data_IF_144458404892
#
_entry.id   IF_144458404892
#
_cell.length_a   1.000
_cell.length_b   1.000
_cell.length_c   1.000
_cell.angle_alpha   90.00
_cell.angle_beta   90.00
_cell.angle_gamma   90.00
#
_symmetry.space_group_name_H-M   'P 1'
#
loop_
_entity.id
_entity.type
_entity.pdbx_description
1 polymer ?
#
# COMPACT_ATOMS: atom_id res chain seq x y z
N UNK A 1 79.62 -6.22 26.60
CA UNK A 1 78.38 -6.39 26.03
C UNK A 1 77.25 -6.48 27.29
N UNK A 2 76.42 -5.12 27.02
CA UNK A 2 75.30 -4.63 27.58
C UNK A 2 74.22 -5.16 26.93
N UNK A 3 73.49 -6.21 27.16
CA UNK A 3 71.90 -6.81 27.00
C UNK A 3 71.12 -5.65 27.10
N UNK A 4 69.82 -5.01 26.45
CA UNK A 4 69.15 -4.34 26.24
C UNK A 4 68.22 -5.17 26.10
N UNK A 5 67.33 -5.24 26.74
CA UNK A 5 65.82 -6.14 27.15
C UNK A 5 64.90 -4.95 26.92
N UNK A 6 63.99 -5.45 25.64
CA UNK A 6 63.18 -4.51 25.13
C UNK A 6 62.16 -5.08 25.40
N UNK A 7 61.04 -4.56 26.67
CA UNK A 7 59.90 -5.15 26.78
C UNK A 7 58.94 -4.27 26.17
N UNK A 8 58.12 -5.35 24.95
CA UNK A 8 57.07 -5.07 23.99
C UNK A 8 55.71 -4.90 25.07
N UNK A 9 55.41 -3.72 25.55
CA UNK A 9 53.42 -3.35 26.06
C UNK A 9 52.95 -3.68 24.84
N UNK A 10 51.95 -4.53 24.91
CA UNK A 10 50.80 -4.94 23.99
C UNK A 10 49.62 -4.69 24.78
N UNK A 11 49.44 -3.44 23.82
CA UNK A 11 47.72 -3.00 24.21
C UNK A 11 46.96 -3.65 23.76
N UNK A 12 46.39 -4.09 24.08
CA UNK A 12 44.92 -5.06 24.02
C UNK A 12 43.90 -4.17 24.33
N UNK A 13 43.66 -3.07 22.73
CA UNK A 13 42.64 -2.26 22.73
C UNK A 13 41.08 -3.42 22.55
N UNK A 14 40.76 -3.51 23.98
CA UNK A 14 39.25 -4.01 23.40
C UNK A 14 38.08 -3.09 22.72
N UNK A 15 37.94 -3.36 21.49
CA UNK A 15 36.87 -3.13 20.98
C UNK A 15 35.73 -3.58 21.20
N UNK A 16 34.93 -2.96 21.80
CA UNK A 16 33.46 -3.61 21.88
C UNK A 16 32.50 -3.01 21.31
N UNK A 17 32.62 -3.54 20.01
CA UNK A 17 31.33 -3.78 19.23
C UNK A 17 30.24 -3.24 19.58
N UNK A 18 29.94 -2.58 20.50
CA UNK A 18 28.21 -2.88 20.46
C UNK A 18 27.59 -3.04 18.95
N UNK A 19 26.99 -4.12 19.57
CA UNK A 19 26.05 -4.82 18.51
C UNK A 19 24.71 -3.72 17.98
N UNK A 20 24.80 -3.66 16.74
CA UNK A 20 23.91 -2.60 16.24
C UNK A 20 22.73 -3.44 16.67
N UNK A 21 21.79 -2.50 17.46
CA UNK A 21 20.13 -3.04 17.74
C UNK A 21 19.52 -3.50 16.29
N UNK A 22 18.97 -4.94 16.26
CA UNK A 22 18.41 -5.07 15.05
C UNK A 22 17.16 -4.43 14.43
N UNK A 23 16.61 -3.76 13.35
CA UNK A 23 15.28 -3.36 13.43
C UNK A 23 14.11 -3.78 14.59
N UNK A 24 13.36 -4.91 15.26
CA UNK A 24 13.08 -4.83 16.03
C UNK A 24 13.16 -4.62 16.95
N UNK A 25 14.33 -4.75 17.96
CA UNK A 25 14.98 -4.70 19.15
C UNK A 25 14.91 -2.97 19.18
N UNK A 26 14.99 -2.08 18.07
CA UNK A 26 15.30 -0.37 18.12
C UNK A 26 13.76 -0.04 18.77
N UNK A 27 12.60 -0.90 18.38
CA UNK A 27 11.10 -0.31 18.99
C UNK A 27 10.99 -0.01 20.23
N UNK A 28 12.13 -1.02 20.89
CA UNK A 28 12.31 -1.15 22.63
C UNK A 28 13.11 -0.28 22.69
N UNK A 29 13.88 0.98 22.24
CA UNK A 29 14.88 2.05 22.78
C UNK A 29 14.24 2.94 23.13
N UNK A 30 14.23 3.11 24.27
CA UNK A 30 13.95 4.80 25.03
C UNK A 30 14.80 5.83 24.74
N UNK A 31 14.10 7.01 24.11
CA UNK A 31 14.34 8.07 23.82
C UNK A 31 13.94 9.31 24.48
N UNK A 32 14.29 10.39 24.71
CA UNK A 32 14.17 11.48 25.91
C UNK A 32 13.05 12.21 25.17
N UNK A 33 12.31 12.74 26.22
CA UNK A 33 11.13 13.67 25.63
C UNK A 33 11.63 14.64 24.85
N UNK A 34 12.47 15.37 25.12
CA UNK A 34 13.38 16.41 24.04
C UNK A 34 13.60 16.15 22.94
N UNK A 35 14.11 14.92 22.48
CA UNK A 35 14.53 14.25 21.33
C UNK A 35 13.01 14.00 20.19
N UNK A 36 12.08 13.20 20.78
CA UNK A 36 11.18 12.96 20.30
C UNK A 36 9.98 14.26 20.18
N UNK A 37 10.07 15.24 21.08
CA UNK A 37 9.71 16.62 20.35
C UNK A 37 10.33 16.96 19.11
N UNK A 38 11.59 17.03 19.25
CA UNK A 38 12.12 17.46 18.24
C UNK A 38 11.82 16.70 16.52
N UNK A 39 12.09 15.15 16.70
CA UNK A 39 11.13 14.31 15.53
C UNK A 39 10.32 14.66 15.02
N UNK A 40 8.65 15.40 16.26
CA UNK A 40 7.73 15.95 15.73
C UNK A 40 7.99 17.07 14.68
N UNK A 41 8.71 18.02 15.05
CA UNK A 41 9.45 19.37 13.99
C UNK A 41 9.74 19.09 13.42
N UNK A 42 10.75 18.17 13.28
CA UNK A 42 11.26 17.91 12.18
C UNK A 42 10.32 17.27 11.29
N UNK A 43 9.29 16.15 11.58
CA UNK A 43 8.50 15.58 10.43
C UNK A 43 7.32 17.02 9.43
N UNK A 44 6.65 17.69 10.68
CA UNK A 44 6.06 18.83 10.36
C UNK A 44 6.88 19.89 9.34
N UNK A 45 8.21 20.07 9.37
CA UNK A 45 8.77 20.88 8.99
C UNK A 45 9.44 19.86 7.17
N UNK A 46 9.17 18.60 7.30
CA UNK A 46 9.66 18.10 6.32
C UNK A 46 8.56 17.82 5.43
N UNK A 47 7.30 17.59 6.12
CA UNK A 47 5.48 17.83 4.96
C UNK A 47 5.70 18.89 4.34
N UNK A 48 5.85 19.95 5.07
CA UNK A 48 5.76 21.69 4.36
C UNK A 48 6.84 21.40 3.35
N UNK A 49 7.80 20.85 3.65
CA UNK A 49 8.71 21.02 2.08
C UNK A 49 8.70 20.68 1.34
N UNK A 50 8.21 19.21 1.46
CA UNK A 50 8.01 18.09 0.32
C UNK A 50 6.31 18.37 -0.13
N UNK A 51 5.47 18.13 0.41
CA UNK A 51 3.96 18.06 0.34
C UNK A 51 3.84 19.57 -0.44
N UNK A 52 2.93 19.78 -1.57
CA UNK A 52 2.54 20.42 -3.08
C UNK A 52 1.20 21.32 -1.69
N UNK A 53 0.46 20.82 -1.82
CA UNK A 53 -0.38 21.54 -0.91
C UNK A 53 -1.32 20.11 0.44
N UNK A 54 -1.30 20.70 1.80
CA UNK A 54 -1.71 19.73 2.71
C UNK A 54 -3.14 19.61 2.60
N UNK A 55 -3.61 21.11 2.39
CA UNK A 55 -5.16 21.37 2.49
C UNK A 55 -6.30 20.43 1.52
N UNK A 56 -5.32 19.85 0.72
CA UNK A 56 -5.96 18.90 -0.70
C UNK A 56 -5.97 17.46 0.35
N UNK A 57 -5.49 17.08 1.24
CA UNK A 57 -5.36 15.89 1.99
C UNK A 57 -5.73 15.77 3.48
N UNK A 58 -5.53 17.36 4.37
CA UNK A 58 -6.06 17.40 5.38
C UNK A 58 -7.42 17.90 5.82
N UNK A 59 -8.48 17.51 5.88
CA UNK A 59 -9.61 18.19 6.02
C UNK A 59 -10.10 19.45 6.74
N UNK A 60 -9.65 19.67 8.09
CA UNK A 60 -9.47 20.43 8.81
C UNK A 60 -7.82 20.94 9.70
N UNK A 61 -7.48 21.45 8.84
CA UNK A 61 -6.01 21.71 9.33
C UNK A 61 -5.68 22.19 10.61
N UNK A 62 -6.44 22.81 11.27
CA UNK A 62 -6.38 23.25 12.67
C UNK A 62 -6.73 22.65 13.47
N UNK A 63 -7.49 21.25 13.21
CA UNK A 63 -7.81 20.65 14.14
C UNK A 63 -6.22 19.87 14.64
N UNK A 64 -5.70 19.45 13.20
CA UNK A 64 -4.99 18.58 12.80
C UNK A 64 -3.57 19.36 13.55
N UNK A 65 -3.49 20.23 12.93
CA UNK A 65 -1.95 21.20 14.29
C UNK A 65 -2.34 20.90 15.94
N UNK A 66 -3.50 21.18 16.20
CA UNK A 66 -4.23 20.98 17.74
C UNK A 66 -4.01 19.95 17.91
N UNK A 67 -3.86 18.65 17.07
CA UNK A 67 -3.92 17.13 17.62
C UNK A 67 -2.32 16.80 17.50
N UNK A 68 -0.83 17.62 16.65
CA UNK A 68 0.21 17.36 16.54
C UNK A 68 0.30 18.26 18.04
N UNK A 69 -0.25 19.32 18.71
CA UNK A 69 0.51 20.22 19.29
C UNK A 69 0.40 19.63 20.92
N UNK A 70 -0.94 18.46 21.15
CA UNK A 70 -1.14 17.72 22.23
C UNK A 70 -0.47 16.77 22.26
N UNK A 71 -0.06 15.88 21.34
CA UNK A 71 0.70 14.78 21.34
C UNK A 71 1.89 15.09 21.63
N UNK A 72 2.45 16.49 21.20
CA UNK A 72 3.78 17.17 21.62
C UNK A 72 4.00 17.29 23.54
N UNK A 73 2.95 17.68 23.42
CA UNK A 73 2.83 18.50 25.01
C UNK A 73 2.60 17.22 26.23
N UNK A 74 1.63 15.75 25.75
CA UNK A 74 1.92 14.79 26.10
C UNK A 74 3.44 14.00 26.37
N UNK A 75 4.30 14.45 25.77
CA UNK A 75 5.20 13.66 25.95
C UNK A 75 6.66 14.05 26.88
N UNK A 76 6.09 13.97 28.22
CA UNK A 76 6.86 14.16 29.44
C UNK A 76 7.55 13.17 30.24
N UNK A 77 7.85 12.07 29.67
CA UNK A 77 8.98 11.19 30.13
C UNK A 77 9.43 10.59 28.42
N UNK A 78 10.62 9.57 29.33
CA UNK A 78 11.13 8.97 27.76
C UNK A 78 10.11 8.04 27.49
N UNK A 79 9.90 7.61 26.47
CA UNK A 79 9.86 6.63 25.65
C UNK A 79 10.15 5.49 24.80
N UNK A 80 9.45 4.39 24.57
CA UNK A 80 10.19 3.69 23.72
C UNK A 80 9.39 4.00 22.35
N UNK A 81 10.49 3.79 21.11
CA UNK A 81 9.99 4.11 20.01
C UNK A 81 8.72 3.91 19.69
N UNK A 82 8.18 2.12 19.93
CA UNK A 82 7.19 1.69 19.55
C UNK A 82 5.80 2.55 20.60
N UNK A 83 6.53 2.83 21.71
CA UNK A 83 4.85 3.78 22.63
C UNK A 83 5.00 5.11 21.78
N UNK A 84 6.21 6.19 21.25
CA UNK A 84 6.13 6.99 20.50
C UNK A 84 5.41 7.10 19.36
N UNK A 85 5.31 5.79 18.53
CA UNK A 85 4.81 5.38 17.63
C UNK A 85 3.22 4.82 17.47
N UNK A 86 3.12 4.29 18.81
CA UNK A 86 1.45 4.51 19.06
C UNK A 86 1.07 5.67 19.23
N UNK A 87 1.40 6.67 19.50
CA UNK A 87 0.94 8.19 20.34
C UNK A 87 1.28 9.18 19.01
N UNK A 88 1.97 8.71 17.75
CA UNK A 88 1.98 9.82 16.93
C UNK A 88 1.62 9.47 15.32
N UNK A 89 1.11 7.91 15.59
CA UNK A 89 0.32 7.18 14.15
C UNK A 89 -1.00 7.71 14.47
N UNK A 90 -1.53 7.72 15.28
CA UNK A 90 -3.06 8.28 15.29
C UNK A 90 -2.99 9.60 14.22
N UNK A 91 -2.21 10.15 13.91
CA UNK A 91 -2.84 11.62 13.36
C UNK A 91 -2.48 10.76 11.57
N UNK A 92 -2.30 10.05 11.54
CA UNK A 92 -2.50 9.58 10.15
C UNK A 92 -4.08 9.35 9.24
N UNK A 93 -4.88 8.86 10.49
CA UNK A 93 -6.20 8.95 9.98
C UNK A 93 -7.00 10.48 9.74
N UNK A 94 -6.00 11.60 10.21
CA UNK A 94 -6.71 12.84 10.11
C UNK A 94 -5.63 13.16 8.31
N UNK A 95 -4.98 12.39 7.93
CA UNK A 95 -3.77 12.87 6.57
C UNK A 95 -4.77 12.68 5.11
N UNK A 96 -5.61 11.95 5.63
CA UNK A 96 -6.92 11.22 4.58
C UNK A 96 -6.11 11.19 2.44
N UNK A 97 -4.81 10.33 2.90
CA UNK A 97 -4.10 10.28 2.17
C UNK A 97 -3.09 9.03 1.87
N UNK A 98 -3.22 7.99 1.12
CA UNK A 98 -2.52 6.58 1.19
C UNK A 98 -0.86 7.07 0.51
N UNK A 99 -0.55 8.34 0.41
CA UNK A 99 1.15 8.22 0.04
C UNK A 99 1.86 9.47 1.70
N UNK A 100 0.86 9.92 2.57
CA UNK A 100 1.21 10.78 3.42
C UNK A 100 1.30 9.79 4.56
N UNK A 101 2.49 9.29 5.10
CA UNK A 101 2.61 8.77 6.08
C UNK A 101 3.15 8.91 7.56
N UNK A 102 3.37 9.29 8.48
CA UNK A 102 4.23 8.85 9.66
C UNK A 102 3.90 8.12 10.82
N UNK A 103 5.15 7.61 10.59
CA UNK A 103 5.91 6.37 11.61
C UNK A 103 5.38 5.03 10.74
N UNK A 104 5.93 4.93 9.37
CA UNK A 104 5.82 3.71 8.46
C UNK A 104 6.30 2.69 9.07
N UNK A 105 5.98 1.62 9.16
CA UNK A 105 6.63 0.25 9.86
C UNK A 105 7.40 -0.62 8.86
N UNK A 106 8.32 -0.72 8.80
CA UNK A 106 9.29 -1.27 7.35
C UNK A 106 8.78 -3.12 7.28
N UNK A 107 8.99 -3.29 6.56
CA UNK A 107 9.24 -5.15 6.28
C UNK A 107 10.25 -5.50 7.40
N UNK A 108 11.10 -5.20 6.89
CA UNK A 108 12.17 -5.73 7.60
C UNK A 108 12.19 -5.81 9.45
N UNK A 109 11.34 -5.15 10.16
CA UNK A 109 10.74 -5.69 11.70
C UNK A 109 10.04 -6.77 11.28
N UNK A 110 8.89 -7.46 10.31
CA UNK A 110 8.63 -8.41 10.36
C UNK A 110 9.50 -9.25 10.60
N UNK A 111 10.64 -9.25 9.59
CA UNK A 111 11.57 -10.51 9.12
C UNK A 111 12.05 -10.58 10.01
N UNK A 112 12.46 -9.37 11.13
CA UNK A 112 13.74 -9.47 12.61
C UNK A 112 12.72 -10.41 13.27
N UNK A 113 11.67 -9.77 14.12
CA UNK A 113 10.36 -10.38 14.64
C UNK A 113 10.73 -12.07 14.43
N UNK A 114 10.06 -12.56 13.36
CA UNK A 114 10.00 -14.26 12.93
C UNK A 114 11.15 -14.70 13.33
N UNK A 115 12.11 -13.93 12.84
CA UNK A 115 13.63 -14.66 12.41
C UNK A 115 14.01 -14.81 14.34
N UNK A 116 13.43 -14.30 15.16
CA UNK A 116 13.59 -14.35 16.70
C UNK A 116 12.66 -15.30 17.18
N UNK A 117 11.67 -15.78 17.08
CA UNK A 117 10.60 -16.82 16.68
C UNK A 117 9.56 -16.17 17.34
N UNK A 118 9.33 -14.35 17.31
CA UNK A 118 8.43 -13.93 17.54
C UNK A 118 6.98 -14.47 16.97
N UNK A 119 5.73 -14.54 16.93
CA UNK A 119 4.57 -15.02 16.89
C UNK A 119 3.31 -14.48 16.38
N UNK A 120 2.77 -14.21 15.46
CA UNK A 120 1.88 -13.28 15.00
C UNK A 120 0.40 -14.03 15.29
N UNK A 121 -0.80 -13.36 15.28
CA UNK A 121 -2.17 -13.33 15.26
C UNK A 121 -2.29 -14.98 13.99
N UNK A 122 -2.54 -16.08 13.97
CA UNK A 122 -2.76 -16.92 13.48
C UNK A 122 -3.33 -16.83 11.46
N UNK A 123 -4.39 -16.43 11.67
CA UNK A 123 -4.67 -16.03 10.45
C UNK A 123 -4.46 -14.93 9.70
N UNK A 124 -5.25 -14.97 8.15
CA UNK A 124 -4.78 -13.75 7.36
C UNK A 124 -6.45 -13.34 7.71
N UNK A 125 -7.09 -11.98 7.28
CA UNK A 125 -8.47 -12.18 7.55
C UNK A 125 -8.57 -10.91 6.54
N UNK A 126 -9.77 -10.92 5.71
CA UNK A 126 -10.72 -9.36 5.24
C UNK A 126 -11.82 -8.84 5.74
N UNK A 127 -12.28 -7.56 4.97
CA UNK A 127 -13.38 -7.36 5.73
C UNK A 127 -14.32 -7.61 4.42
N UNK A 128 -15.45 -7.82 4.56
CA UNK A 128 -16.45 -8.37 4.16
C UNK A 128 -17.71 -7.73 4.87
N UNK A 129 -18.05 -6.57 4.43
CA UNK A 129 -18.98 -5.37 4.39
C UNK A 129 -18.29 -4.62 5.90
N UNK A 130 -18.56 -4.77 7.21
CA UNK A 130 -18.28 -4.55 8.50
C UNK A 130 -17.67 -5.68 9.28
N UNK A 131 -17.73 -6.85 8.69
CA UNK A 131 -17.26 -7.93 8.71
C UNK A 131 -15.79 -8.74 9.19
N UNK A 132 -15.58 -8.41 10.06
CA UNK A 132 -13.89 -9.25 10.02
C UNK A 132 -14.08 -10.85 9.73
N UNK A 133 -13.26 -11.30 8.63
CA UNK A 133 -13.63 -12.89 9.03
C UNK A 133 -12.13 -13.09 8.13
N UNK A 134 -12.29 -14.90 8.45
CA UNK A 134 -11.12 -15.36 8.44
C UNK A 134 -10.98 -15.77 6.69
N UNK A 135 -9.84 -15.31 6.24
CA UNK A 135 -9.28 -15.94 4.55
C UNK A 135 -8.68 -17.10 4.35
N UNK A 136 -7.49 -16.93 5.35
CA UNK A 136 -6.37 -18.43 5.41
C UNK A 136 -6.14 -18.07 6.79
N UNK A 137 -5.21 -19.31 6.79
CA UNK A 137 -3.89 -19.44 7.51
C UNK A 137 -2.49 -18.20 7.05
N UNK A 138 -2.42 -17.55 8.89
CA UNK A 138 -1.07 -16.79 8.55
C UNK A 138 -0.12 -17.56 7.39
N UNK A 139 -0.17 -16.51 6.41
CA UNK A 139 1.00 -17.10 4.93
C UNK A 139 0.42 -17.44 3.88
N UNK A 140 -1.03 -17.60 4.12
CA UNK A 140 -1.98 -17.53 2.99
C UNK A 140 -2.45 -19.16 2.69
N UNK A 141 -2.32 -20.03 3.21
CA UNK A 141 -2.57 -21.18 3.72
C UNK A 141 -3.65 -21.58 3.55
N UNK A 142 -4.70 -22.72 3.33
CA UNK A 142 -5.86 -22.87 3.45
C UNK A 142 -6.12 -23.08 4.95
N UNK A 143 -7.68 -22.53 5.20
CA UNK A 143 -7.86 -22.86 6.76
C UNK A 143 -9.52 -23.02 6.51
N UNK A 144 -9.55 -24.27 7.66
CA UNK A 144 -11.12 -24.69 8.01
C UNK A 144 -11.80 -23.83 8.36
N UNK A 145 -11.19 -22.98 8.80
CA UNK A 145 -12.21 -21.55 9.37
C UNK A 145 -12.38 -20.60 8.58
N UNK A 146 -12.10 -20.49 7.10
CA UNK A 146 -12.28 -19.70 6.33
C UNK A 146 -13.61 -19.47 6.05
N UNK A 147 -14.05 -18.22 6.47
CA UNK A 147 -15.49 -17.66 6.03
C UNK A 147 -15.98 -16.94 7.07
N UNK A 148 -15.09 -17.81 8.40
CA UNK A 148 -15.79 -17.52 9.99
C UNK A 148 -15.64 -15.61 10.04
N UNK A 149 -16.42 -15.30 10.79
CA UNK A 149 -16.85 -14.01 11.11
C UNK A 149 -16.14 -14.53 12.88
N UNK A 150 -15.32 -12.85 12.81
CA UNK A 150 -14.47 -13.04 13.74
C UNK A 150 -15.00 -12.14 15.29
N UNK A 151 -15.73 -12.52 16.19
CA UNK A 151 -16.16 -11.56 17.01
C UNK A 151 -15.77 -11.35 18.46
N UNK A 152 -14.64 -11.73 18.71
CA UNK A 152 -13.64 -11.52 19.88
C UNK A 152 -12.28 -12.22 19.57
N UNK A 153 -11.11 -11.49 20.00
CA UNK A 153 -9.74 -11.70 20.12
C UNK A 153 -9.35 -11.83 21.43
N UNK A 154 -8.86 -12.65 22.67
CA UNK A 154 -8.08 -12.97 23.87
C UNK A 154 -9.34 -12.38 24.73
N UNK A 155 -10.77 -12.15 24.22
CA UNK A 155 -11.93 -11.79 24.89
C UNK A 155 -12.07 -10.49 25.13
N UNK A 156 -11.60 -9.65 23.70
CA UNK A 156 -11.61 -8.22 23.35
C UNK A 156 -12.54 -8.18 22.07
N UNK A 157 -13.59 -7.43 22.11
CA UNK A 157 -14.37 -6.91 20.88
C UNK A 157 -14.08 -6.94 19.75
N UNK A 158 -14.05 -7.67 18.55
CA UNK A 158 -13.43 -7.21 17.04
C UNK A 158 -13.60 -5.68 16.71
N UNK A 159 -14.71 -5.58 17.42
CA UNK A 159 -14.89 -3.90 16.68
C UNK A 159 -13.89 -2.88 17.59
N UNK A 160 -13.75 -3.30 19.24
CA UNK A 160 -12.36 -2.69 20.18
C UNK A 160 -11.08 -2.82 19.30
N UNK A 161 -11.56 -3.79 18.90
CA UNK A 161 -9.02 -3.98 18.14
C UNK A 161 -9.35 -3.29 17.33
N UNK A 162 -9.92 -3.18 16.17
CA UNK A 162 -10.40 -3.02 15.07
C UNK A 162 -9.84 -0.92 14.87
N UNK A 163 -10.84 -0.36 15.63
CA UNK A 163 -10.79 0.91 15.71
C UNK A 163 -9.89 1.57 16.11
N UNK A 164 -8.42 1.11 17.31
CA UNK A 164 -7.20 2.07 17.08
C UNK A 164 -6.50 1.52 16.28
N UNK A 165 -6.56 0.03 15.59
CA UNK A 165 -5.47 0.17 13.99
C UNK A 165 -6.09 0.77 13.21
N UNK A 166 -7.30 1.23 12.96
CA UNK A 166 -7.72 2.12 12.00
C UNK A 166 -7.07 3.59 11.87
N UNK A 167 -7.15 3.87 13.01
CA UNK A 167 -6.84 5.37 13.69
C UNK A 167 -5.22 5.42 13.01
N UNK A 168 -4.19 4.33 12.97
CA UNK A 168 -3.29 4.12 12.37
C UNK A 168 -2.60 4.39 11.44
N UNK A 169 -3.53 4.04 10.66
CA UNK A 169 -3.35 3.78 9.02
C UNK A 169 -3.85 4.83 8.55
N UNK A 170 -2.85 4.76 7.17
CA UNK A 170 -3.18 6.05 6.20
C UNK A 170 -4.10 5.63 4.84
N UNK A 171 -4.75 6.31 4.29
CA UNK A 171 -5.73 5.78 3.52
C UNK A 171 -6.24 7.00 3.22
N UNK A 172 -6.79 7.19 1.77
CA UNK A 172 -7.72 8.47 1.09
C UNK A 172 -9.38 7.87 1.62
N UNK A 173 -9.55 6.91 2.07
CA UNK A 173 -11.18 6.69 2.57
C UNK A 173 -10.97 5.48 3.22
N UNK A 174 -12.16 5.70 4.12
CA UNK A 174 -12.18 4.28 5.12
C UNK A 174 -12.37 3.06 4.38
N UNK A 175 -12.85 3.05 3.23
CA UNK A 175 -12.85 1.39 2.30
C UNK A 175 -11.06 1.27 2.15
N UNK A 176 -10.19 2.63 1.86
CA UNK A 176 -8.96 2.04 1.59
C UNK A 176 -8.07 1.56 2.68
N UNK A 177 -8.25 2.29 3.88
CA UNK A 177 -7.88 2.00 5.43
C UNK A 177 -8.41 0.57 5.88
N UNK A 178 -9.53 0.07 5.55
CA UNK A 178 -9.89 -1.22 5.89
C UNK A 178 -8.93 -2.60 4.91
N UNK A 179 -8.80 -1.91 3.63
CA UNK A 179 -8.20 -3.19 2.68
C UNK A 179 -6.59 -3.09 3.24
N UNK A 180 -6.14 -1.94 3.81
CA UNK A 180 -4.88 -1.83 3.90
C UNK A 180 -4.77 -2.76 5.17
N UNK A 181 -5.54 -2.01 6.13
CA UNK A 181 -5.88 -3.24 7.50
C UNK A 181 -5.67 -4.56 7.56
N UNK A 182 -6.53 -5.06 6.33
CA UNK A 182 -6.91 -6.38 6.55
C UNK A 182 -4.97 -7.15 5.98
N UNK A 183 -4.51 -6.39 5.02
CA UNK A 183 -2.83 -7.21 4.71
C UNK A 183 -2.08 -6.82 5.67
N UNK A 184 -2.66 -5.89 6.42
CA UNK A 184 -1.93 -5.18 7.77
C UNK A 184 -1.94 -5.98 8.82
N UNK A 185 -2.86 -6.71 9.23
CA UNK A 185 -3.75 -6.85 10.51
C UNK A 185 -2.52 -7.74 11.64
N UNK A 186 -2.00 -8.64 11.20
CA UNK A 186 -1.19 -9.06 12.10
C UNK A 186 -0.23 -8.41 12.84
N UNK A 187 0.93 -7.61 11.76
CA UNK A 187 1.32 -6.96 12.35
C UNK A 187 1.20 -5.84 13.41
N UNK A 188 -0.31 -5.12 12.42
CA UNK A 188 -0.36 -3.91 13.53
C UNK A 188 -0.91 -4.21 14.96
N UNK A 189 -1.80 -5.57 15.06
CA UNK A 189 -2.00 -6.51 16.27
C UNK A 189 -1.30 -6.37 17.17
N UNK A 190 0.19 -6.70 16.99
CA UNK A 190 1.22 -7.17 17.54
C UNK A 190 1.59 -6.06 18.21
N UNK A 191 2.03 -4.72 17.01
CA UNK A 191 2.53 -3.57 17.39
C UNK A 191 1.44 -2.93 18.51
N UNK A 192 0.40 -3.24 18.27
CA UNK A 192 -0.52 -2.35 20.01
C UNK A 192 -1.06 -3.05 21.25
N UNK A 193 -1.01 -4.75 20.75
CA UNK A 193 -1.43 -5.30 21.46
C UNK A 193 -0.65 -6.14 22.74
N UNK A 194 0.80 -6.21 21.63
CA UNK A 194 2.25 -7.22 22.28
C UNK A 194 2.08 -8.18 21.70
N UNK A 195 3.01 -9.03 21.90
CA UNK A 195 2.90 -10.85 21.72
C UNK A 195 2.04 -11.69 22.06
N UNK A 196 1.47 -12.51 21.70
CA UNK A 196 0.56 -13.31 21.95
C UNK A 196 1.01 -14.88 21.43
N UNK A 197 1.90 -15.24 22.48
CA UNK A 197 1.61 -17.05 21.70
C UNK A 197 0.76 -17.72 21.70
N UNK A 198 -0.31 -17.79 22.19
CA UNK A 198 -1.91 -18.17 22.05
C UNK A 198 -2.54 -17.02 21.69
N UNK A 199 -4.20 -17.81 21.11
CA UNK A 199 -5.13 -16.82 20.93
C UNK A 199 -6.23 -17.22 21.29
N UNK A 200 -7.23 -16.74 22.15
CA UNK A 200 -8.69 -17.19 22.24
C UNK A 200 -9.47 -16.83 21.54
N UNK A 201 -9.99 -17.66 20.37
CA UNK A 201 -10.79 -17.01 19.62
C UNK A 201 -12.29 -17.14 19.21
N UNK A 202 -13.18 -16.25 19.40
CA UNK A 202 -14.20 -16.38 19.52
C UNK A 202 -15.23 -15.48 17.68
N UNK A 203 -15.86 -16.77 17.28
CA UNK A 203 -16.25 -16.56 16.00
C UNK A 203 -17.52 -17.45 15.86
N UNK A 204 -18.48 -16.43 14.48
CA UNK A 204 -19.30 -17.78 14.14
C UNK A 204 -19.16 -18.11 13.00
N UNK A 205 -19.52 -19.15 12.78
CA UNK A 205 -19.62 -19.96 11.58
C UNK A 205 -20.64 -19.87 10.49
N UNK A 206 -21.16 -18.87 10.74
CA UNK A 206 -23.09 -18.63 10.10
C UNK A 206 -23.96 -19.23 11.27
N UNK A 207 -23.89 -20.19 12.11
CA UNK A 207 -24.78 -20.68 12.62
C UNK A 207 -24.79 -20.66 14.12
N UNK A 208 -23.71 -20.77 14.54
CA UNK A 208 -23.02 -20.59 15.89
C UNK A 208 -21.59 -20.17 16.36
N UNK A 209 -21.83 -19.36 17.72
CA UNK A 209 -20.44 -19.12 18.10
C UNK A 209 -19.51 -20.20 18.43
N UNK A 210 -18.52 -20.09 18.51
CA UNK A 210 -17.27 -21.00 18.49
C UNK A 210 -16.61 -20.35 19.31
N UNK A 211 -15.86 -21.41 20.33
CA UNK A 211 -14.56 -20.64 20.83
C UNK A 211 -13.33 -21.70 20.38
N UNK A 212 -12.15 -21.68 19.79
CA UNK A 212 -11.18 -22.21 20.14
C UNK A 212 -9.99 -21.33 20.69
N UNK A 213 -8.46 -21.83 21.11
CA UNK A 213 -7.46 -21.91 21.41
C UNK A 213 -6.68 -21.78 20.50
N UNK A 214 -5.98 -21.25 19.96
CA UNK A 214 -4.62 -21.83 18.88
C UNK A 214 -3.34 -20.57 18.84
N UNK A 215 -2.46 -21.46 18.86
CA UNK A 215 -1.23 -21.15 18.97
C UNK A 215 -1.01 -20.04 18.06
N UNK A 216 -0.20 -18.86 18.52
CA UNK A 216 0.59 -17.53 17.18
C UNK A 216 1.18 -19.01 16.25
N UNK A 217 1.77 -17.95 14.70
CA UNK A 217 2.05 -18.34 14.06
C UNK A 217 3.43 -17.89 13.67
N UNK A 218 4.62 -18.28 13.96
CA UNK A 218 6.34 -17.72 13.94
C UNK A 218 6.05 -17.80 11.79
N UNK A 219 5.60 -17.25 11.20
CA UNK A 219 5.29 -16.81 9.72
C UNK A 219 5.41 -15.54 9.67
N UNK A 220 5.75 -14.65 8.44
CA UNK A 220 5.45 -12.89 8.02
C UNK A 220 4.54 -13.20 7.19
N UNK A 221 3.06 -12.52 7.44
CA UNK A 221 2.12 -11.98 6.44
C UNK A 221 2.13 -12.21 5.57
N UNK A 222 1.48 -13.03 5.12
CA UNK A 222 1.34 -12.61 2.85
C UNK A 222 1.44 -11.51 2.58
N UNK A 223 1.47 -10.36 2.85
CA UNK A 223 1.44 -8.75 2.20
C UNK A 223 3.33 -8.78 2.16
N UNK A 224 4.30 -9.95 3.62
CA UNK A 224 5.64 -9.25 3.47
C UNK A 224 6.61 -10.38 3.01
N UNK A 225 5.39 -11.19 2.15
CA UNK A 225 6.30 -12.41 1.40
C UNK A 225 6.78 -11.94 0.08
N UNK A 226 7.82 -12.79 -0.52
CA UNK A 226 7.90 -12.48 -1.36
C UNK A 226 7.27 -12.95 -2.53
N UNK A 227 6.70 -12.59 -3.63
CA UNK A 227 5.77 -12.63 -4.42
C UNK A 227 6.94 -12.89 -6.21
N UNK A 228 6.61 -14.54 -6.11
CA UNK A 228 6.80 -15.03 -7.43
C UNK A 228 6.14 -13.56 -8.91
N UNK A 229 6.91 -13.75 -10.28
CA UNK A 229 6.86 -13.14 -11.05
C UNK A 229 5.14 -13.76 -11.45
N UNK A 230 5.35 -14.96 -11.49
CA UNK A 230 3.59 -15.58 -11.98
C UNK A 230 2.68 -15.26 -10.99
N UNK A 231 2.72 -14.56 -9.60
CA UNK A 231 1.81 -14.49 -8.55
C UNK A 231 1.14 -12.89 -8.73
N UNK A 232 2.19 -12.60 -9.52
CA UNK A 232 1.67 -10.74 -9.91
C UNK A 232 1.04 -10.97 -11.59
N UNK A 233 1.23 -11.07 -12.03
CA UNK A 233 1.20 -11.06 -13.06
C UNK A 233 0.86 -12.69 -14.32
N UNK A 234 -0.38 -12.49 -14.38
CA UNK A 234 -1.34 -13.99 -14.75
C UNK A 234 -1.75 -13.54 -16.26
N UNK A 235 -1.56 -14.38 -17.14
CA UNK A 235 -2.96 -14.43 -18.47
C UNK A 235 -3.58 -16.02 -18.23
N UNK A 236 -4.89 -15.29 -18.64
CA UNK A 236 -5.44 -17.33 -18.86
C UNK A 236 -6.52 -16.67 -20.12
N UNK A 237 -6.22 -17.86 -21.03
CA UNK A 237 -7.95 -17.82 -21.67
C UNK A 237 -9.21 -18.91 -21.10
N UNK A 238 -9.89 -17.96 -20.85
CA UNK A 238 -11.01 -18.72 -20.23
C UNK A 238 -11.80 -19.76 -21.03
N UNK A 239 -12.32 -19.29 -22.68
CA UNK A 239 -12.56 -20.13 -23.21
C UNK A 239 -12.67 -19.35 -24.74
N UNK A 240 -13.23 -20.00 -25.44
CA UNK A 240 -13.25 -19.35 -27.05
C UNK A 240 -13.21 -17.47 -27.59
N UNK A 241 -13.65 -17.04 -26.47
CA UNK A 241 -14.39 -15.48 -26.91
C UNK A 241 -13.33 -14.35 -25.46
N UNK A 242 -13.04 -15.08 -24.52
CA UNK A 242 -12.59 -14.23 -23.65
C UNK A 242 -11.59 -14.96 -22.82
N UNK A 243 -10.57 -13.97 -22.27
CA UNK A 243 -9.35 -13.82 -21.92
C UNK A 243 -9.22 -12.78 -20.23
N UNK A 244 -8.61 -13.26 -19.31
CA UNK A 244 -8.39 -12.62 -18.22
C UNK A 244 -7.10 -12.44 -18.27
N UNK A 245 -6.40 -11.44 -18.15
CA UNK A 245 -5.27 -10.78 -17.29
C UNK A 245 -5.20 -10.38 -16.18
N UNK A 246 -4.20 -10.90 -15.25
CA UNK A 246 -4.59 -10.04 -14.36
C UNK A 246 -2.70 -9.63 -13.55
N UNK A 247 -2.75 -8.32 -13.31
CA UNK A 247 -1.98 -7.64 -12.84
C UNK A 247 -2.10 -7.13 -11.72
N UNK A 248 -1.26 -7.73 -10.44
CA UNK A 248 -0.88 -7.04 -8.97
C UNK A 248 -0.69 -6.04 -8.77
N UNK A 249 0.02 -5.36 -9.32
CA UNK A 249 1.66 -4.95 -9.18
C UNK A 249 1.69 -3.59 -10.61
N UNK A 250 2.24 -2.92 -10.50
CA UNK A 250 2.34 -1.68 -11.76
C UNK A 250 3.94 -1.72 -11.55
N UNK A 251 4.99 -2.22 -11.00
CA UNK A 251 6.47 -3.06 -11.02
C UNK A 251 6.86 -4.15 -10.41
N UNK A 252 7.71 -4.39 -11.35
CA UNK A 252 8.85 -5.34 -11.26
C UNK A 252 10.67 -5.33 -11.73
N UNK A 253 11.33 -5.23 -10.84
CA UNK A 253 12.55 -5.39 -10.95
C UNK A 253 13.12 -5.84 -12.20
N UNK A 254 13.10 -6.86 -13.06
CA UNK A 254 13.28 -6.90 -14.06
C UNK A 254 12.04 -6.73 -15.33
N UNK A 255 12.26 -5.49 -15.83
CA UNK A 255 11.53 -4.40 -16.68
C UNK A 255 10.91 -5.68 -17.85
N UNK A 256 12.23 -6.36 -18.87
CA UNK A 256 12.09 -6.73 -19.69
C UNK A 256 11.15 -8.05 -19.50
N UNK A 257 11.31 -9.14 -18.33
CA UNK A 257 10.10 -10.09 -18.52
C UNK A 257 8.92 -9.53 -18.52
N UNK A 258 8.65 -8.33 -17.81
CA UNK A 258 7.02 -8.04 -17.90
C UNK A 258 6.64 -7.32 -19.10
N UNK A 259 7.07 -6.97 -20.13
CA UNK A 259 7.04 -6.63 -21.23
C UNK A 259 7.31 -7.85 -22.18
N UNK A 260 7.99 -9.04 -22.05
CA UNK A 260 8.09 -10.38 -22.68
C UNK A 260 6.53 -10.51 -22.95
N UNK A 261 6.36 -10.98 -21.15
CA UNK A 261 5.15 -11.51 -20.65
C UNK A 261 3.28 -10.83 -21.16
N UNK A 262 3.52 -9.19 -21.52
CA UNK A 262 3.02 -8.92 -21.84
C UNK A 262 2.72 -8.87 -24.12
N UNK A 263 3.74 -8.82 -24.10
CA UNK A 263 3.76 -9.32 -26.17
C UNK A 263 3.34 -10.33 -26.12
N UNK A 264 3.87 -11.77 -25.09
CA UNK A 264 3.26 -12.88 -25.17
C UNK A 264 1.57 -13.08 -24.91
N UNK A 265 1.52 -12.60 -24.02
CA UNK A 265 -0.68 -12.09 -23.88
C UNK A 265 -1.02 -12.07 -24.71
N UNK A 266 -0.57 -10.88 -25.46
CA UNK A 266 -1.34 -10.00 -26.54
C UNK A 266 -1.18 -10.78 -27.69
N UNK A 267 -0.03 -11.43 -28.08
CA UNK A 267 0.31 -12.45 -29.19
C UNK A 267 -0.89 -13.30 -29.04
N UNK A 268 -1.08 -14.00 -27.93
CA UNK A 268 -2.27 -15.13 -27.96
C UNK A 268 -3.47 -14.64 -27.57
N UNK A 269 -3.88 -13.56 -27.31
CA UNK A 269 -5.30 -12.97 -27.52
C UNK A 269 -5.56 -13.15 -29.03
N UNK A 270 -4.94 -12.29 -30.17
CA UNK A 270 -4.70 -12.49 -31.61
C UNK A 270 -4.90 -13.70 -32.00
N UNK A 271 -4.05 -15.03 -31.76
CA UNK A 271 -4.11 -16.43 -31.99
C UNK A 271 -5.47 -16.88 -31.84
N UNK A 272 -5.64 -16.91 -30.37
CA UNK A 272 -7.15 -17.21 -30.25
C UNK A 272 -8.22 -16.84 -30.23
N UNK A 273 -8.17 -16.24 -31.27
CA UNK A 273 -9.34 -14.75 -31.48
C UNK A 273 -10.15 -14.47 -30.55
N UNK A 274 -9.44 -13.93 -29.48
CA UNK A 274 -10.61 -13.40 -28.44
C UNK A 274 -11.06 -12.04 -28.62
N UNK A 275 -12.20 -11.79 -28.37
CA UNK A 275 -13.10 -11.20 -28.35
C UNK A 275 -12.96 -9.99 -26.86
N UNK A 276 -12.87 -10.45 -26.07
CA UNK A 276 -13.55 -10.01 -24.76
C UNK A 276 -12.21 -10.08 -23.79
N UNK A 277 -11.40 -9.62 -23.61
CA UNK A 277 -10.13 -9.12 -22.25
C UNK A 277 -10.64 -8.47 -21.29
N UNK A 278 -10.19 -9.43 -20.30
CA UNK A 278 -10.61 -8.50 -18.39
C UNK A 278 -9.36 -8.54 -18.27
N UNK A 279 -9.04 -7.77 -17.82
CA UNK A 279 -7.89 -6.48 -16.94
C UNK A 279 -8.07 -6.73 -15.26
N UNK A 280 -7.65 -7.62 -14.54
CA UNK A 280 -7.90 -7.48 -13.33
C UNK A 280 -6.95 -7.06 -12.50
N UNK A 281 -6.94 -5.37 -12.06
CA UNK A 281 -6.24 -4.72 -11.07
C UNK A 281 -6.97 -4.45 -9.90
N UNK A 282 -7.68 -5.44 -9.49
CA UNK A 282 -8.29 -5.21 -8.11
C UNK A 282 -7.46 -5.61 -6.89
N UNK A 283 -6.79 -6.27 -6.83
CA UNK A 283 -5.51 -6.12 -5.94
C UNK A 283 -4.16 -5.33 -6.33
N UNK A 284 -3.95 -4.39 -7.29
CA UNK A 284 -2.79 -3.52 -7.71
C UNK A 284 -2.73 -2.30 -6.74
N UNK A 285 -1.79 -2.20 -6.05
CA UNK A 285 -1.54 -0.73 -5.35
C UNK A 285 -0.74 0.17 -6.25
N UNK A 286 -0.76 -0.06 -7.21
CA UNK A 286 0.26 0.72 -7.94
C UNK A 286 1.74 0.26 -8.54
N UNK A 287 2.66 1.52 -8.69
CA UNK A 287 4.14 1.24 -8.97
C UNK A 287 4.35 2.15 -10.19
N UNK A 288 4.97 2.08 -11.37
CA UNK A 288 5.70 3.12 -12.00
C UNK A 288 4.51 2.60 -13.45
N UNK A 289 4.09 4.23 -13.63
CA UNK A 289 2.91 4.20 -14.76
C UNK A 289 3.83 3.95 -16.30
N UNK A 290 5.07 4.07 -16.31
CA UNK A 290 5.35 3.16 -17.49
C UNK A 290 4.85 1.46 -17.94
N UNK A 291 4.87 0.85 -17.17
CA UNK A 291 3.96 -0.48 -16.82
C UNK A 291 2.92 -0.62 -17.88
N UNK A 292 1.85 0.19 -17.42
CA UNK A 292 0.79 0.44 -18.20
C UNK A 292 0.67 1.03 -19.27
N UNK A 293 1.47 2.29 -19.32
CA UNK A 293 1.98 3.21 -20.66
C UNK A 293 2.33 1.99 -21.75
N UNK A 294 3.56 1.32 -21.15
CA UNK A 294 4.24 1.03 -22.30
C UNK A 294 3.34 -0.84 -22.78
N UNK A 295 3.16 -1.63 -21.45
CA UNK A 295 2.60 -3.04 -21.16
C UNK A 295 1.26 -3.16 -21.54
N UNK A 296 0.17 -1.91 -21.62
CA UNK A 296 -0.83 -2.06 -21.85
C UNK A 296 -1.34 -1.16 -22.31
N UNK A 297 -1.49 0.19 -22.41
CA UNK A 297 -2.18 0.87 -23.56
C UNK A 297 -1.10 0.63 -24.72
N UNK A 298 -0.33 0.58 -24.99
CA UNK A 298 0.56 0.21 -26.23
C UNK A 298 -0.32 -0.66 -27.11
N UNK A 299 -1.27 -1.80 -26.63
CA UNK A 299 -2.28 -2.30 -27.47
C UNK A 299 -3.76 -2.41 -27.25
N UNK A 300 -4.23 -1.61 -26.59
CA UNK A 300 -5.62 -0.93 -26.17
C UNK A 300 -5.91 0.01 -26.70
N UNK A 301 -5.31 1.44 -26.85
CA UNK A 301 -5.30 2.76 -26.96
C UNK A 301 -5.83 2.48 -28.25
N UNK A 302 -6.12 2.92 -28.62
CA UNK A 302 -6.61 3.61 -30.39
C UNK A 302 -6.60 5.45 -30.46
N UNK A 303 -6.28 6.19 -29.58
CA UNK A 303 -6.19 7.23 -29.68
C UNK A 303 -4.69 7.81 -29.19
N UNK A 304 -4.24 8.97 -29.33
CA UNK A 304 -3.21 9.45 -28.53
C UNK A 304 -4.20 10.15 -27.22
N UNK A 305 -3.51 10.26 -26.21
CA UNK A 305 -3.59 10.75 -24.85
C UNK A 305 -2.74 10.95 -23.89
N UNK A 306 -3.33 11.46 -22.72
CA UNK A 306 -2.71 11.84 -21.64
C UNK A 306 -2.76 11.25 -20.55
N UNK A 307 -2.18 11.45 -19.54
CA UNK A 307 -2.47 10.57 -18.28
C UNK A 307 -2.82 11.15 -17.19
N UNK A 308 -2.76 12.93 -17.55
CA UNK A 308 -3.73 13.81 -16.48
C UNK A 308 -3.64 14.95 -17.00
N UNK A 309 -4.49 16.00 -16.10
CA UNK A 309 -4.76 17.19 -17.12
C UNK A 309 -4.16 18.38 -16.08
N UNK A 310 -4.26 18.55 -14.97
CA UNK A 310 -3.45 19.50 -14.43
C UNK A 310 -2.47 18.76 -13.63
N UNK A 311 -1.05 19.60 -12.47
CA UNK A 311 -0.74 18.89 -11.96
C UNK A 311 -0.19 20.31 -11.12
N UNK A 312 -0.05 19.61 -9.27
CA UNK A 312 0.88 20.84 -8.32
C UNK A 312 2.08 19.83 -7.90
N UNK A 313 2.91 20.57 -8.00
CA UNK A 313 4.71 19.72 -7.71
C UNK A 313 4.95 20.59 -6.53
N UNK A 314 5.56 19.95 -5.55
CA UNK A 314 6.52 20.98 -4.49
C UNK A 314 8.10 20.72 -5.58
N UNK A 315 8.84 22.03 -4.73
CA UNK A 315 9.82 21.74 -5.64
C UNK A 315 10.99 21.39 -4.65
N UNK A 316 11.67 20.43 -4.34
CA UNK A 316 12.40 20.17 -3.85
C UNK A 316 13.94 19.51 -4.35
N UNK A 317 14.79 19.77 -3.80
CA UNK A 317 16.73 19.38 -3.71
C UNK A 317 17.11 18.80 -4.76
N UNK A 318 16.41 17.77 -4.85
CA UNK A 318 17.10 16.49 -5.37
C UNK A 318 16.43 16.55 -6.70
N UNK A 319 15.28 17.02 -7.63
CA UNK A 319 14.99 17.18 -8.45
C UNK A 319 14.12 18.53 -8.72
N UNK A 320 15.26 19.11 -8.60
CA UNK A 320 14.82 20.92 -9.16
C UNK A 320 15.49 21.04 -10.14
N UNK A 321 14.78 21.85 -11.06
CA UNK A 321 15.53 22.35 -12.62
C UNK A 321 15.67 23.76 -12.72
N UNK A 322 16.53 23.93 -13.18
CA UNK A 322 16.80 25.43 -13.35
C UNK A 322 16.12 26.25 -13.20
N UNK A 323 16.25 27.74 -12.45
CA UNK A 323 15.55 28.84 -12.17
C UNK A 323 13.95 28.63 -11.18
N UNK A 324 13.69 26.94 -10.97
CA UNK A 324 13.28 26.64 -9.61
C UNK A 324 13.63 27.03 -8.67
N UNK A 325 12.53 27.48 -7.55
CA UNK A 325 13.07 27.94 -6.57
C UNK A 325 12.65 26.64 -5.42
N UNK A 326 13.54 26.32 -4.61
CA UNK A 326 13.13 25.04 -3.22
C UNK A 326 12.00 25.63 -2.38
N UNK A 327 11.33 24.85 -2.41
CA UNK A 327 10.04 24.90 -1.50
C UNK A 327 8.81 25.77 -1.65
N UNK A 328 9.21 26.13 -2.94
CA UNK A 328 7.81 26.61 -3.80
C UNK A 328 7.10 25.39 -4.36
N UNK A 329 5.66 25.51 -4.44
CA UNK A 329 4.66 24.48 -5.32
C UNK A 329 4.84 25.92 -7.07
N UNK A 330 4.70 24.65 -7.68
CA UNK A 330 4.45 24.92 -9.60
C UNK A 330 3.16 24.40 -9.63
N UNK A 331 2.31 25.16 -10.42
CA UNK A 331 0.70 24.20 -10.95
C UNK A 331 1.17 24.25 -12.41
N UNK A 332 0.23 23.49 -13.20
CA UNK A 332 0.99 23.12 -14.66
C UNK A 332 -0.31 22.35 -15.52
N UNK A 333 -0.16 22.56 -16.56
CA UNK A 333 -0.85 21.63 -17.48
C UNK A 333 -0.01 20.28 -18.39
N UNK A 334 -0.85 19.31 -18.33
CA UNK A 334 -0.69 18.23 -19.12
C UNK A 334 -1.27 18.17 -20.39
N UNK A 335 -0.36 19.10 -21.00
CA UNK A 335 -0.85 19.47 -22.64
C UNK A 335 -0.63 17.98 -23.72
N UNK A 336 0.78 17.56 -23.23
CA UNK A 336 1.26 16.66 -24.31
C UNK A 336 0.55 15.21 -24.26
N UNK A 337 0.44 14.75 -25.69
CA UNK A 337 -0.41 13.67 -25.94
C UNK A 337 0.67 13.11 -26.42
N UNK A 338 0.21 11.07 -25.74
CA UNK A 338 1.23 10.08 -25.55
C UNK A 338 0.27 9.97 -27.13
N UNK A 339 1.20 9.54 -28.24
CA UNK A 339 1.17 8.76 -29.45
C UNK A 339 0.82 7.30 -28.72
N UNK A 340 0.25 6.91 -30.09
CA UNK A 340 -0.32 5.30 -30.24
C UNK A 340 0.55 4.45 -31.27
N UNK A 341 0.98 3.96 -30.88
CA UNK A 341 1.38 2.31 -32.30
C UNK A 341 -0.14 1.95 -33.20
N UNK A 342 -0.28 2.56 -34.01
CA UNK A 342 -1.88 1.89 -34.65
C UNK A 342 -1.53 0.57 -35.22
N UNK A 343 -0.04 0.73 -35.90
CA UNK A 343 0.36 -0.64 -37.01
C UNK A 343 0.77 -1.69 -36.39
N UNK A 344 0.62 -1.39 -34.84
CA UNK A 344 0.96 -2.72 -33.65
C UNK A 344 0.65 -4.44 -34.15
N UNK A 345 1.10 -4.96 -34.56
CA UNK A 345 0.96 -5.96 -34.86
C UNK A 345 -0.11 -7.04 -33.99
N UNK A 346 -0.21 -6.65 -32.89
CA UNK A 346 -0.92 -7.49 -31.63
C UNK A 346 -2.07 -6.01 -30.90
N UNK A 347 -2.18 -5.43 -31.70
CA UNK A 347 -3.36 -4.52 -31.23
C UNK A 347 -4.70 -5.26 -31.08
N UNK A 348 -4.96 -4.80 -30.11
CA UNK A 348 -6.47 -5.46 -29.58
C UNK A 348 -7.46 -4.61 -29.71
N UNK A 349 -8.62 -5.03 -30.69
CA UNK A 349 -9.50 -3.98 -31.18
C UNK A 349 -10.87 -4.87 -30.04
N UNK A 350 -10.90 -5.77 -29.23
CA UNK A 350 -12.53 -6.81 -28.39
C UNK A 350 -12.40 -5.59 -27.26
N UNK A 351 -13.44 -5.95 -26.74
CA UNK A 351 -14.15 -5.78 -25.61
C UNK A 351 -12.99 -5.35 -24.52
N UNK A 352 -12.70 -4.53 -23.99
CA UNK A 352 -12.46 -4.24 -22.43
C UNK A 352 -12.80 -4.34 -21.62
N UNK A 353 -12.81 -4.77 -20.36
CA UNK A 353 -13.09 -4.75 -18.98
C UNK A 353 -11.90 -4.55 -17.77
N UNK A 354 -11.98 -3.50 -17.46
CA UNK A 354 -11.02 -3.06 -16.15
C UNK A 354 -12.02 -3.34 -15.10
N UNK A 355 -11.21 -4.70 -14.52
CA UNK A 355 -11.81 -4.69 -13.00
C UNK A 355 -11.31 -4.07 -11.77
N UNK A 356 -11.86 -3.16 -11.43
CA UNK A 356 -11.08 -2.31 -10.12
C UNK A 356 -12.19 -2.23 -8.77
N UNK A 357 -11.37 -2.06 -7.48
CA UNK A 357 -11.94 -2.15 -6.12
C UNK A 357 -11.34 -1.26 -5.01
N UNK A 358 -11.13 -1.56 -4.32
CA UNK A 358 -10.98 -0.71 -2.74
C UNK A 358 -9.65 -0.56 -2.61
N UNK A 359 -8.83 -1.62 -3.48
CA UNK A 359 -6.76 -1.56 -3.40
C UNK A 359 -6.82 -1.05 -4.21
N UNK A 360 -7.23 -0.73 -6.12
CA UNK A 360 -6.79 -0.36 -6.65
C UNK A 360 -6.64 1.45 -6.69
N UNK A 361 -5.12 1.40 -6.35
CA UNK A 361 -4.27 2.37 -5.90
C UNK A 361 -3.29 3.52 -6.80
N UNK A 362 -2.78 4.68 -6.49
CA UNK A 362 -1.48 5.16 -7.01
C UNK A 362 -1.39 4.88 -8.43
N UNK A 363 -0.64 4.86 -9.33
CA UNK A 363 -0.66 4.32 -10.45
C UNK A 363 -1.63 3.40 -11.19
N UNK A 364 -2.28 2.43 -10.69
CA UNK A 364 -2.74 2.44 -10.82
C UNK A 364 -4.57 2.67 -10.74
N UNK A 365 -4.79 4.20 -10.25
CA UNK A 365 -5.56 4.75 -10.55
C UNK A 365 -5.63 5.78 -11.52
N UNK A 366 -4.10 6.16 -12.07
CA UNK A 366 -4.28 7.13 -13.04
C UNK A 366 -4.36 6.18 -14.58
N UNK A 367 -3.79 4.95 -14.31
CA UNK A 367 -4.66 3.75 -15.44
C UNK A 367 -6.02 3.53 -15.57
N UNK A 368 -6.47 3.75 -14.43
CA UNK A 368 -7.77 2.91 -14.65
C UNK A 368 -8.79 4.51 -15.21
N UNK A 369 -8.48 6.01 -14.96
CA UNK A 369 -8.81 7.29 -14.88
C UNK A 369 -8.43 7.54 -16.82
N UNK A 370 -6.80 6.95 -17.24
CA UNK A 370 -6.87 7.01 -18.51
C UNK A 370 -8.10 5.91 -19.58
N UNK A 371 -7.96 4.14 -19.14
CA UNK A 371 -9.13 4.31 -19.66
C UNK A 371 -10.44 4.67 -20.04
N UNK A 372 -11.22 4.94 -18.85
CA UNK A 372 -12.47 5.40 -18.16
C UNK A 372 -12.49 6.91 -19.05
N UNK A 373 -11.41 7.54 -19.59
CA UNK A 373 -11.79 9.17 -19.90
C UNK A 373 -11.42 9.01 -21.54
N UNK A 374 -10.62 8.02 -22.16
CA UNK A 374 -10.46 7.80 -23.36
C UNK A 374 -11.35 6.53 -23.99
N UNK A 375 -11.97 5.73 -23.28
CA UNK A 375 -12.90 4.89 -23.76
C UNK A 375 -12.07 3.90 -24.19
N UNK A 376 -11.14 3.88 -23.80
CA UNK A 376 -10.19 2.03 -23.57
C UNK A 376 -10.62 0.95 -23.53
N UNK A 377 -11.89 1.36 -22.80
CA UNK A 377 -12.31 -0.55 -22.02
C UNK A 377 -13.03 0.19 -20.98
N UNK A 378 -14.27 -0.76 -20.80
CA UNK A 378 -15.34 -0.45 -19.18
C UNK A 378 -14.12 -0.73 -17.64
N UNK A 379 -14.88 -0.16 -16.83
CA UNK A 379 -14.20 -0.31 -15.71
C UNK A 379 -15.86 -0.67 -14.79
N UNK A 380 -15.44 -1.92 -14.41
CA UNK A 380 -16.41 -3.02 -13.48
C UNK A 380 -15.57 -3.16 -12.17
N UNK A 381 -16.89 -3.24 -11.48
CA UNK A 381 -16.67 -3.82 -9.89
C UNK A 381 -16.74 -2.77 -8.87
N UNK A 382 -15.84 -2.74 -7.58
CA UNK A 382 -16.35 -1.63 -6.51
C UNK A 382 -15.80 -0.70 -6.72
N UNK A 383 -16.11 0.92 -6.22
CA UNK A 383 -15.20 1.75 -6.57
C UNK A 383 -13.80 1.79 -5.88
N UNK A 384 -13.26 2.41 -6.37
CA UNK A 384 -11.86 2.65 -5.88
C UNK A 384 -11.48 2.98 -4.42
N UNK A 385 -10.73 2.67 -3.73
CA UNK A 385 -10.47 2.93 -2.34
C UNK A 385 -9.72 4.45 -1.97
N UNK A 386 -8.77 4.63 -3.43
CA UNK A 386 -8.29 5.76 -3.81
C UNK A 386 -9.12 7.26 -4.37
N UNK A 387 -8.81 8.29 -4.40
CA UNK A 387 -9.36 9.68 -4.95
C UNK A 387 -9.13 9.45 -6.50
N UNK A 388 -9.97 10.23 -7.29
CA UNK A 388 -9.48 10.03 -8.90
C UNK A 388 -8.23 11.10 -8.70
N UNK A 389 -8.08 11.78 -8.22
CA UNK A 389 -6.99 13.20 -8.37
C UNK A 389 -6.30 12.59 -7.55
N UNK A 390 -5.04 12.20 -7.93
CA UNK A 390 -3.88 11.56 -7.22
C UNK A 390 -2.88 12.22 -6.79
N UNK A 391 -2.10 12.48 -5.28
CA UNK A 391 -0.81 12.45 -4.87
C UNK A 391 0.07 11.42 -5.50
N UNK A 392 1.22 11.40 -5.80
CA UNK A 392 2.48 10.56 -6.09
C UNK A 392 3.84 11.31 -5.96
N UNK A 393 4.53 10.33 -6.45
CA UNK A 393 6.51 10.70 -6.81
C UNK A 393 6.69 10.69 -5.00
N UNK A 394 6.36 9.93 -4.32
CA UNK A 394 6.22 9.79 -2.66
C UNK A 394 8.06 9.72 -2.65
N UNK A 395 8.25 10.79 -1.20
CA UNK A 395 9.27 11.17 -0.78
C UNK A 395 9.55 10.24 0.59
N UNK A 396 10.70 9.54 0.86
CA UNK A 396 11.21 9.04 2.07
C UNK A 396 12.09 9.64 2.93
N UNK A 397 11.98 10.04 4.20
CA UNK A 397 12.56 10.64 5.19
C UNK A 397 12.73 9.65 6.24
N UNK A 398 13.01 10.00 7.46
CA UNK A 398 13.67 9.38 8.65
C UNK A 398 13.37 10.38 9.78
N UNK A 399 12.87 10.21 10.88
CA UNK A 399 12.88 11.30 11.95
C UNK A 399 14.11 10.84 12.74
N UNK A 400 15.04 12.06 13.23
CA UNK A 400 16.22 12.43 13.60
C UNK A 400 16.42 11.12 14.76
N UNK A 401 15.77 10.84 15.58
CA UNK A 401 16.57 10.58 16.80
C UNK A 401 15.63 8.97 17.05
N UNK A 402 13.78 9.43 16.46
CA UNK A 402 13.35 7.54 16.64
C UNK A 402 13.75 6.32 15.60
N UNK A 403 14.20 7.07 14.50
CA UNK A 403 14.37 6.47 13.05
C UNK A 403 13.31 5.96 12.59
N UNK A 404 11.73 6.27 13.15
CA UNK A 404 10.47 6.48 12.42
C UNK A 404 10.24 6.73 10.91
N UNK A 405 10.44 6.00 9.97
CA UNK A 405 9.92 6.45 8.57
C UNK A 405 8.76 7.07 8.40
N UNK A 406 8.84 8.10 7.91
CA UNK A 406 8.21 9.24 7.31
C UNK A 406 7.64 9.38 5.51
N UNK A 407 6.66 8.96 5.31
CA UNK A 407 6.15 9.47 3.72
C UNK A 407 5.20 10.77 3.51
N UNK A 408 6.04 11.29 1.99
CA UNK A 408 5.16 12.08 1.83
C UNK A 408 5.07 12.45 -0.21
N UNK A 409 4.16 12.15 -0.58
CA UNK A 409 4.07 12.93 -2.03
C UNK A 409 4.42 14.12 -2.58
N UNK A 410 5.01 14.65 -3.53
CA UNK A 410 5.57 16.06 -3.94
C UNK A 410 4.98 16.33 -5.35
N UNK A 411 3.72 15.51 -5.66
CA UNK A 411 3.22 15.79 -6.54
C UNK A 411 1.60 15.79 -6.20
N UNK A 412 0.75 16.17 -7.26
CA UNK A 412 -0.67 16.27 -7.05
C UNK A 412 -0.94 15.98 -8.38
N UNK A 413 -2.01 15.29 -9.07
CA UNK A 413 -2.36 15.43 -10.20
C UNK A 413 -4.00 15.04 -10.12
N UNK A 414 -4.63 15.54 -11.33
CA UNK A 414 -5.87 15.58 -11.71
C UNK A 414 -5.95 14.42 -13.20
N UNK A 415 -6.80 13.81 -13.48
CA UNK A 415 -7.34 12.65 -14.04
C UNK A 415 -7.30 13.31 -15.14
N UNK A 416 -7.22 12.87 -16.53
CA UNK A 416 -7.30 13.54 -18.52
C UNK A 416 -8.41 14.30 -18.49
N UNK A 417 -9.52 13.70 -17.68
CA UNK A 417 -10.60 15.20 -18.27
C UNK A 417 -10.82 15.85 -17.33
N UNK A 418 -9.84 16.37 -16.07
CA UNK A 418 -10.16 17.17 -14.95
C UNK A 418 -11.39 16.97 -14.18
N UNK A 419 -11.42 17.27 -13.36
CA UNK A 419 -12.52 17.34 -12.19
C UNK A 419 -12.57 15.86 -11.33
N UNK A 420 -13.11 16.34 -10.03
CA UNK A 420 -13.40 14.70 -9.80
C UNK A 420 -12.58 14.37 -8.71
N UNK A 421 -11.72 15.18 -8.24
CA UNK A 421 -10.82 15.46 -7.29
C UNK A 421 -10.51 14.62 -6.25
N UNK A 422 -11.33 14.71 -4.92
CA UNK A 422 -11.73 14.40 -4.08
C UNK A 422 -12.29 12.78 -4.10
N UNK A 423 -12.71 12.38 -5.20
CA UNK A 423 -14.08 11.42 -4.94
C UNK A 423 -13.57 10.44 -5.64
N UNK A 424 -13.93 9.13 -5.46
CA UNK A 424 -13.19 7.74 -5.47
C UNK A 424 -13.77 7.31 -7.46
N UNK A 425 -12.93 6.87 -8.05
CA UNK A 425 -13.51 6.38 -9.59
C UNK A 425 -14.44 5.05 -9.36
N UNK A 426 -16.01 5.76 -10.30
CA UNK A 426 -16.76 5.08 -9.64
C UNK A 426 -16.39 3.79 -11.41
N UNK A 427 -17.15 2.50 -10.96
CA UNK A 427 -17.00 1.61 -12.23
C UNK A 427 -18.02 2.19 -13.20
N UNK A 428 -17.97 2.11 -14.34
CA UNK A 428 -19.27 2.31 -15.01
C UNK A 428 -20.29 1.08 -14.96
N UNK A 429 -19.71 -0.35 -14.18
CA UNK A 429 -20.80 -1.58 -14.10
C UNK A 429 -20.24 -1.85 -12.60
N UNK A 430 -20.77 -1.64 -11.74
CA UNK A 430 -20.95 -2.26 -10.61
C UNK A 430 -21.65 -3.72 -10.48
N UNK A 431 -20.49 -4.49 -9.66
CA UNK A 431 -20.84 -5.64 -9.19
C UNK A 431 -20.55 -6.28 -8.07
N UNK A 432 -21.57 -6.12 -7.48
CA UNK A 432 -21.37 -7.09 -5.80
C UNK A 432 -20.89 -8.66 -5.96
N UNK A 433 -20.11 -9.05 -5.30
CA UNK A 433 -19.60 -10.35 -5.10
C UNK A 433 -19.03 -10.80 -3.63
N UNK A 434 -18.82 -11.97 -3.35
CA UNK A 434 -18.24 -12.55 -1.93
C UNK A 434 -16.30 -12.47 -2.23
N UNK A 435 -16.25 -11.38 -1.27
CA UNK A 435 -14.95 -11.34 -1.30
C UNK A 435 -13.84 -12.62 -0.78
N UNK A 436 -14.61 -13.35 -0.31
CA UNK A 436 -14.36 -14.91 -0.14
C UNK A 436 -13.62 -15.89 -1.19
N UNK A 437 -14.45 -15.58 -2.50
CA UNK A 437 -14.63 -15.73 -4.18
C UNK A 437 -14.61 -14.84 -4.93
N UNK A 438 -13.46 -13.99 -4.87
CA UNK A 438 -13.20 -13.32 -5.91
C UNK A 438 -13.44 -13.77 -7.12
N UNK A 439 -13.12 -14.60 -7.51
CA UNK A 439 -13.54 -15.21 -9.21
C UNK A 439 -15.06 -15.16 -9.94
N UNK A 440 -15.72 -14.66 -8.57
CA UNK A 440 -17.20 -14.58 -8.86
C UNK A 440 -17.76 -13.48 -9.78
N UNK A 441 -17.15 -12.04 -9.63
CA UNK A 441 -17.13 -11.42 -10.34
C UNK A 441 -17.08 -11.45 -11.90
N UNK A 442 -15.99 -12.47 -11.86
CA UNK A 442 -15.60 -12.33 -13.39
C UNK A 442 -16.84 -13.60 -14.27
N UNK A 443 -17.22 -14.07 -13.94
CA UNK A 443 -18.08 -15.35 -13.85
C UNK A 443 -19.89 -14.57 -14.07
N UNK A 444 -20.33 -13.68 -12.80
CA UNK A 444 -21.23 -12.43 -12.99
C UNK A 444 -20.82 -11.76 -14.78
N UNK A 445 -19.78 -11.71 -14.42
CA UNK A 445 -19.67 -10.43 -15.57
C UNK A 445 -19.95 -10.96 -17.18
N UNK A 446 -18.95 -12.11 -16.85
CA UNK A 446 -19.09 -13.11 -18.35
C UNK A 446 -20.52 -13.38 -19.00
N UNK A 447 -21.78 -13.58 -17.62
CA UNK A 447 -22.87 -14.20 -17.93
C UNK A 447 -23.89 -12.71 -18.24
N UNK A 448 -23.91 -11.57 -17.98
CA UNK A 448 -24.11 -10.47 -18.27
C UNK A 448 -23.64 -10.40 -20.35
N UNK A 449 -24.24 -10.82 -20.88
CA UNK A 449 -24.22 -10.75 -22.33
C UNK A 449 -25.36 -9.59 -22.49
#
# INVERSE_FOLDING_TARGET
MKQIIIFLIFFFTYYTSLAQKSPYEKLNSEIQPQDLKSDIDYWINWIHSTHPDLSYTIKDIDNFYSSVAQIKDSINSPLTVLDFWKRISVLNNQLSDGHLIVGHINASIVEDYVSKGGTFFPFEVLFNKDQLIIHSMLGGKDSEYKGYVINEINNIPVATIIAPMLLRLNGDSDPHRKVILQRKFALVYMLLFGECKEFKINFRDGIQDKVISISGRSAPPKFYQHVAFDDNFKFKVLDSENALLTIKEFRWDHKKEYYDFMDSAFMSLKKNKIKHLIIDIRENGGGDDEFWMKGILKYIAHIPYRWGSTFKKKIIAKYRDSGEVIGSAITGNIDTLIPVELDNKYKFSGKVSILIGPYTYSSAILFANTVQDYKFGQLVGEPTGGKSGQTGAIQFSKMPNSGLTMIAPRFYLERPSGGGLREPILPDTTIEYDKLYPDQLINILLQKK
#
